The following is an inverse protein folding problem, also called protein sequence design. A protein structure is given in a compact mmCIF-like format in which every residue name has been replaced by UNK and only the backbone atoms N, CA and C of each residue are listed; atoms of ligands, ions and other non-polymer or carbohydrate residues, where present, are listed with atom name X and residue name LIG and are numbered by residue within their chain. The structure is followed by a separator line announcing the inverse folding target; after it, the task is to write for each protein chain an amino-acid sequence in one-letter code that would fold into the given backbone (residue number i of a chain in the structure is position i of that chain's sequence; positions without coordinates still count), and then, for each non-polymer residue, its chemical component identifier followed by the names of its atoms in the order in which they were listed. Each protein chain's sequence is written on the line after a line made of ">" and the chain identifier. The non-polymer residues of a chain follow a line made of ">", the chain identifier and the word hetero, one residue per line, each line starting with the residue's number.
data_IF_028715200916
#
_entry.id   IF_028715200916
#
_cell.length_a   1.000
_cell.length_b   1.000
_cell.length_c   1.000
_cell.angle_alpha   90.00
_cell.angle_beta   90.00
_cell.angle_gamma   90.00
#
_symmetry.space_group_name_H-M   'P 1'
#
loop_
_entity.id
_entity.type
_entity.pdbx_description
1 polymer ?
#
# COMPACT_ATOMS: atom_id res chain seq x y z
N UNK A 1 12.79 -5.20 -27.03
CA UNK A 1 11.30 -4.57 -27.89
C UNK A 1 11.19 -5.39 -28.99
N UNK A 2 10.23 -5.90 -29.06
CA UNK A 2 9.31 -7.37 -30.06
C UNK A 2 8.84 -6.54 -31.06
N UNK A 3 8.47 -7.15 -31.95
CA UNK A 3 7.66 -6.35 -33.49
C UNK A 3 6.34 -6.10 -33.15
N UNK A 4 5.96 -6.67 -32.32
CA UNK A 4 4.57 -6.49 -32.03
C UNK A 4 4.14 -4.96 -30.98
N UNK A 5 5.15 -4.99 -29.95
CA UNK A 5 5.53 -4.03 -29.32
C UNK A 5 6.27 -2.44 -30.18
N UNK A 6 6.70 -2.76 -30.99
CA UNK A 6 6.96 -1.81 -31.99
C UNK A 6 5.82 -0.48 -32.62
N UNK A 7 4.92 -1.91 -33.55
CA UNK A 7 3.86 -1.77 -34.31
C UNK A 7 3.03 -0.95 -32.69
N UNK A 8 2.84 -0.92 -31.57
CA UNK A 8 1.76 -0.58 -30.72
C UNK A 8 2.30 0.65 -30.93
N UNK A 9 3.69 0.45 -30.35
CA UNK A 9 3.89 1.88 -30.11
C UNK A 9 4.19 3.36 -31.05
N UNK A 10 3.99 2.97 -32.36
CA UNK A 10 3.72 3.91 -33.71
C UNK A 10 1.90 4.34 -33.26
N UNK A 11 1.11 3.50 -32.88
CA UNK A 11 -0.08 3.95 -32.30
C UNK A 11 -0.19 4.59 -30.89
N UNK A 12 0.70 5.06 -30.42
CA UNK A 12 0.14 5.42 -29.33
C UNK A 12 0.94 7.07 -29.15
N UNK A 13 1.34 7.57 -30.19
CA UNK A 13 1.66 9.05 -30.50
C UNK A 13 0.16 9.92 -30.04
N UNK A 14 0.54 10.82 -29.42
CA UNK A 14 -0.39 11.70 -28.23
C UNK A 14 -0.52 10.94 -26.95
N UNK A 15 -0.16 10.13 -26.28
CA UNK A 15 0.08 10.05 -25.25
C UNK A 15 1.50 10.53 -24.24
N UNK A 16 1.47 10.87 -22.95
CA UNK A 16 2.59 11.48 -22.22
C UNK A 16 3.50 10.52 -22.51
N UNK A 17 5.03 10.71 -22.54
CA UNK A 17 6.01 9.91 -23.02
C UNK A 17 6.01 8.98 -21.87
N UNK A 18 5.75 9.67 -20.41
CA UNK A 18 6.21 8.61 -19.34
C UNK A 18 5.13 7.54 -19.53
N UNK A 19 3.73 7.56 -19.46
CA UNK A 19 3.05 6.50 -19.51
C UNK A 19 3.23 5.79 -20.58
N UNK A 20 3.65 5.95 -21.55
CA UNK A 20 3.79 5.83 -22.96
C UNK A 20 5.18 4.64 -22.75
N UNK A 21 6.10 5.19 -21.92
CA UNK A 21 7.01 4.31 -21.69
C UNK A 21 6.69 3.06 -20.61
N UNK A 22 6.00 3.74 -19.62
CA UNK A 22 5.87 2.03 -18.94
C UNK A 22 4.84 0.80 -19.54
N UNK A 23 3.89 1.75 -20.34
CA UNK A 23 3.04 0.80 -20.86
C UNK A 23 3.56 -0.13 -22.15
N UNK A 24 4.32 0.34 -22.87
CA UNK A 24 5.33 0.07 -23.98
C UNK A 24 6.31 -1.40 -22.92
N UNK A 25 6.74 -1.00 -22.24
CA UNK A 25 7.75 -1.83 -20.72
C UNK A 25 6.62 -2.96 -20.92
N UNK A 26 5.88 -2.69 -19.88
CA UNK A 26 4.99 -3.84 -19.42
C UNK A 26 4.76 -4.64 -20.69
N UNK A 27 4.09 -4.39 -21.56
CA UNK A 27 3.84 -5.12 -22.93
C UNK A 27 5.31 -5.88 -23.19
N UNK A 28 6.04 -5.32 -23.70
CA UNK A 28 7.71 -6.01 -23.99
C UNK A 28 7.84 -7.19 -22.87
N UNK A 29 7.30 -6.99 -21.69
CA UNK A 29 8.27 -8.14 -20.36
C UNK A 29 6.93 -9.14 -20.69
N UNK A 30 5.55 -8.69 -20.89
CA UNK A 30 4.74 -9.91 -20.84
C UNK A 30 4.85 -10.49 -22.16
N UNK A 31 5.31 -10.44 -23.16
CA UNK A 31 5.39 -10.83 -24.78
C UNK A 31 7.17 -11.66 -24.47
N UNK A 32 7.87 -11.31 -23.67
CA UNK A 32 9.20 -11.93 -23.23
C UNK A 32 9.33 -12.94 -22.45
N UNK A 33 8.39 -13.05 -21.39
CA UNK A 33 7.94 -14.00 -20.27
C UNK A 33 6.82 -14.90 -21.52
N UNK A 34 6.22 -14.85 -22.02
CA UNK A 34 5.50 -15.47 -23.14
C UNK A 34 3.95 -15.69 -22.46
N UNK A 35 3.87 -15.03 -21.70
CA UNK A 35 2.65 -15.09 -20.57
C UNK A 35 1.46 -14.53 -21.46
N UNK A 36 1.71 -14.15 -22.68
CA UNK A 36 0.59 -13.63 -23.81
C UNK A 36 1.12 -13.77 -25.17
N UNK A 37 0.43 -14.45 -25.92
CA UNK A 37 0.64 -14.37 -27.59
C UNK A 37 0.43 -12.97 -28.66
N UNK A 38 0.87 -12.26 -29.52
CA UNK A 38 0.89 -11.58 -29.98
C UNK A 38 -0.32 -11.40 -31.03
N UNK A 39 -0.86 -12.67 -30.97
CA UNK A 39 -1.79 -13.23 -31.51
C UNK A 39 -3.77 -13.69 -30.46
N UNK A 40 -2.94 -13.53 -29.31
CA UNK A 40 -3.94 -13.56 -28.54
C UNK A 40 -4.33 -11.96 -28.11
N UNK A 41 -3.64 -10.98 -28.45
CA UNK A 41 -3.18 -9.64 -28.33
C UNK A 41 -4.30 -8.87 -29.29
N UNK A 42 -4.81 -9.63 -30.55
CA UNK A 42 -4.96 -8.99 -31.47
C UNK A 42 -4.48 -8.09 -32.59
N UNK A 43 -4.63 -7.23 -32.68
CA UNK A 43 -4.48 -6.27 -34.01
C UNK A 43 -4.09 -5.21 -33.02
N UNK A 44 -2.76 -4.85 -33.73
CA UNK A 44 -1.91 -3.93 -32.95
C UNK A 44 -2.90 -2.33 -32.79
N UNK A 45 -3.43 -1.95 -33.16
CA UNK A 45 -4.12 -0.95 -33.47
C UNK A 45 -5.33 -0.62 -32.34
N UNK A 46 -6.02 -1.53 -32.78
CA UNK A 46 -7.39 -2.22 -31.63
C UNK A 46 -6.64 -2.38 -30.13
N UNK A 47 -5.56 -3.31 -30.02
CA UNK A 47 -5.04 -2.86 -28.71
C UNK A 47 -4.63 -1.56 -28.43
N UNK A 48 -4.05 -0.83 -29.26
CA UNK A 48 -3.30 0.32 -28.85
C UNK A 48 -4.71 1.36 -28.61
N UNK A 49 -5.63 1.05 -29.48
CA UNK A 49 -6.86 2.28 -29.04
C UNK A 49 -7.45 1.72 -27.59
N UNK A 50 -7.58 0.38 -27.10
CA UNK A 50 -8.10 -0.28 -26.15
C UNK A 50 -6.99 0.50 -25.01
N UNK A 51 -5.57 0.95 -24.95
CA UNK A 51 -4.60 1.19 -23.95
C UNK A 51 -4.92 2.54 -23.77
N UNK A 52 -5.19 3.27 -25.24
CA UNK A 52 -5.44 4.81 -25.02
C UNK A 52 -6.57 4.85 -24.30
N UNK A 53 -7.58 4.28 -24.72
CA UNK A 53 -8.85 4.31 -23.47
C UNK A 53 -8.71 4.51 -22.24
N UNK A 54 -7.79 3.33 -21.78
CA UNK A 54 -7.36 3.19 -20.19
C UNK A 54 -6.56 3.98 -19.70
N UNK A 55 -5.12 4.46 -20.35
CA UNK A 55 -4.60 5.64 -20.27
C UNK A 55 -5.26 6.72 -19.55
N UNK A 56 -6.25 7.27 -20.69
CA UNK A 56 -7.28 8.48 -20.52
C UNK A 56 -8.25 8.41 -19.05
N UNK A 57 -8.93 7.01 -19.07
CA UNK A 57 -9.92 7.12 -17.69
C UNK A 57 -8.71 7.36 -16.52
N UNK A 58 -7.78 6.57 -16.76
CA UNK A 58 -6.54 6.94 -15.79
C UNK A 58 -5.88 8.13 -15.20
N UNK A 59 -6.21 8.98 -16.78
CA UNK A 59 -5.47 10.73 -17.00
C UNK A 59 -6.79 11.15 -16.15
N UNK A 60 -7.95 11.06 -16.22
CA UNK A 60 -9.30 11.63 -16.19
C UNK A 60 -9.08 11.87 -13.63
N UNK A 61 -8.71 10.45 -13.58
CA UNK A 61 -8.89 10.08 -12.16
C UNK A 61 -7.69 10.57 -11.68
N UNK A 62 -6.52 11.37 -12.06
CA UNK A 62 -5.28 11.61 -11.72
C UNK A 62 -5.57 13.28 -11.35
N UNK A 63 -5.98 13.68 -10.41
CA UNK A 63 -6.42 14.97 -9.80
C UNK A 63 -5.57 14.82 -8.44
N UNK A 64 -5.09 14.14 -8.03
CA UNK A 64 -4.37 13.92 -6.80
C UNK A 64 -3.25 12.54 -6.35
N UNK A 65 -2.25 12.37 -6.56
CA UNK A 65 -1.78 11.36 -5.89
C UNK A 65 -1.95 10.32 -6.00
N UNK A 66 -1.95 9.64 -7.03
CA UNK A 66 -1.99 8.35 -7.29
C UNK A 66 -1.33 7.22 -7.43
N UNK A 67 -0.76 6.38 -6.41
CA UNK A 67 0.65 5.14 -6.75
C UNK A 67 -1.39 4.14 -7.49
N UNK A 68 -0.38 3.78 -8.40
CA UNK A 68 -1.17 3.23 -9.43
C UNK A 68 -1.54 1.94 -9.61
N UNK A 69 -3.04 1.27 -9.85
CA UNK A 69 -3.02 -0.18 -9.69
C UNK A 69 -2.33 -1.41 -9.80
N UNK A 70 -1.51 -1.63 -10.62
CA UNK A 70 0.04 -2.28 -10.82
C UNK A 70 0.89 -1.87 -9.39
N UNK A 71 1.02 -0.91 -8.68
CA UNK A 71 1.45 -0.08 -7.72
C UNK A 71 1.46 -1.04 -6.61
N UNK A 72 -0.18 -0.96 -6.84
CA UNK A 72 -1.17 -1.30 -5.14
C UNK A 72 -1.14 -3.39 -5.24
N UNK A 73 -1.20 -3.62 -6.27
CA UNK A 73 -1.61 -5.32 -7.06
C UNK A 73 0.14 -5.82 -6.18
N UNK A 74 0.70 -5.07 -6.48
CA UNK A 74 2.31 -5.19 -5.69
C UNK A 74 2.47 -5.41 -4.17
N UNK A 75 1.69 -5.03 -3.41
CA UNK A 75 1.40 -4.52 -2.31
C UNK A 75 0.69 -6.33 -1.33
N UNK A 76 0.22 -6.31 -1.78
CA UNK A 76 -0.85 -7.58 -1.25
C UNK A 76 -1.21 -7.70 -3.03
N UNK A 77 -0.69 -9.66 -3.15
CA UNK A 77 -1.14 -10.69 -4.28
C UNK A 77 -0.96 -11.55 -3.18
N UNK A 78 -1.78 -12.78 -3.37
CA UNK A 78 -1.35 -13.73 -2.28
C UNK A 78 -1.16 -14.96 -3.56
N UNK A 79 -1.74 -14.99 -4.52
CA UNK A 79 -1.20 -15.52 -6.06
C UNK A 79 0.09 -15.47 -5.83
N UNK A 80 0.44 -14.20 -6.11
CA UNK A 80 2.61 -14.33 -5.75
C UNK A 80 3.23 -15.33 -5.03
N UNK A 81 3.84 -16.15 -4.80
CA UNK A 81 4.38 -16.54 -4.38
C UNK A 81 5.79 -16.32 -3.48
N UNK A 82 6.33 -14.94 -3.99
CA UNK A 82 7.66 -14.29 -3.77
C UNK A 82 7.24 -13.14 -2.55
N UNK A 83 8.03 -13.50 -1.18
CA UNK A 83 7.95 -12.75 0.14
C UNK A 83 8.70 -11.67 -0.23
N UNK A 84 9.29 -11.19 -0.80
CA UNK A 84 10.20 -9.89 -1.03
C UNK A 84 10.06 -9.40 -2.89
N UNK A 85 9.03 -8.44 -2.99
CA UNK A 85 9.01 -7.50 -3.95
C UNK A 85 9.58 -6.57 -4.75
N UNK A 86 10.13 -6.31 -5.38
CA UNK A 86 10.67 -5.32 -5.54
C UNK A 86 9.61 -3.63 -5.54
N UNK A 87 10.05 -3.03 -4.56
CA UNK A 87 9.15 -1.68 -4.72
C UNK A 87 8.60 -0.59 -6.44
N UNK A 88 7.42 -0.33 -6.28
CA UNK A 88 7.20 0.31 -7.49
C UNK A 88 7.67 1.87 -8.10
N UNK A 89 8.41 2.04 -7.06
CA UNK A 89 9.01 3.55 -7.01
C UNK A 89 10.65 3.39 -7.50
N UNK A 90 11.00 2.59 -7.29
CA UNK A 90 12.62 1.93 -7.39
C UNK A 90 13.27 1.68 -5.81
N UNK A 91 14.33 1.12 -5.88
CA UNK A 91 15.25 1.09 -4.58
C UNK A 91 14.89 0.49 -3.73
N UNK A 92 15.29 -1.11 -3.17
CA UNK A 92 14.21 -1.57 -1.91
C UNK A 92 13.50 -2.62 -2.01
N UNK A 93 13.28 -3.22 -1.44
CA UNK A 93 12.44 -4.36 -1.08
C UNK A 93 11.24 -3.92 -0.60
N UNK A 94 10.28 -4.85 -0.84
CA UNK A 94 8.82 -4.99 -0.28
C UNK A 94 8.57 -6.25 0.18
N UNK A 95 8.01 -6.15 1.34
CA UNK A 95 7.23 -7.48 1.64
C UNK A 95 6.16 -7.59 1.06
N UNK A 96 5.65 -8.64 0.51
CA UNK A 96 4.30 -8.89 0.13
C UNK A 96 3.62 -9.72 1.58
N UNK A 97 2.69 -8.95 1.59
CA UNK A 97 1.68 -9.68 2.89
C UNK A 97 0.76 -10.71 2.67
N UNK A 98 0.28 -10.39 1.35
CA UNK A 98 -0.22 -11.50 0.76
C UNK A 98 0.05 -13.08 0.88
N UNK A 99 1.47 -13.10 0.18
CA UNK A 99 2.13 -13.97 0.17
C UNK A 99 2.97 -14.40 1.45
N UNK A 100 2.92 -13.51 2.42
CA UNK A 100 3.52 -13.87 3.88
C UNK A 100 1.98 -14.66 5.00
N UNK A 101 0.72 -14.16 4.40
CA UNK A 101 -0.59 -15.08 5.10
C UNK A 101 -0.30 -16.16 4.70
N UNK A 102 -0.45 -16.36 3.05
CA UNK A 102 -0.13 -17.56 2.29
C UNK A 102 0.67 -18.73 3.36
N UNK A 103 1.81 -18.16 3.33
CA UNK A 103 3.06 -19.30 4.02
C UNK A 103 2.41 -19.86 5.18
N UNK A 104 2.05 -18.48 6.17
CA UNK A 104 1.29 -19.07 7.82
C UNK A 104 0.16 -19.62 7.40
N UNK A 105 -0.26 -19.88 6.23
CA UNK A 105 -1.46 -20.82 6.75
C UNK A 105 -2.26 -19.99 6.84
N UNK A 106 -3.10 -18.96 6.61
CA UNK A 106 -3.64 -17.85 7.40
C UNK A 106 -4.94 -17.69 6.16
N UNK A 107 -4.58 -18.20 5.03
CA UNK A 107 -4.83 -17.74 3.66
C UNK A 107 -4.80 -18.85 2.36
N UNK A 108 -5.33 -19.11 1.51
CA UNK A 108 -5.07 -19.52 0.23
C UNK A 108 -4.46 -18.38 -0.98
N UNK A 109 -3.65 -18.84 -1.77
CA UNK A 109 -3.76 -18.41 -3.08
C UNK A 109 -4.83 -17.29 -3.70
N UNK A 110 -6.29 -18.06 -3.73
CA UNK A 110 -6.97 -17.81 -4.32
C UNK A 110 -8.43 -17.69 -3.75
N UNK A 111 -8.04 -17.49 -2.23
CA UNK A 111 -9.00 -16.93 -1.10
C UNK A 111 -9.29 -15.26 -1.43
N UNK A 112 -9.24 -14.52 -1.98
CA UNK A 112 -9.53 -13.24 -2.46
C UNK A 112 -10.04 -12.67 -3.89
N UNK A 113 -10.96 -13.77 -4.10
CA UNK A 113 -11.84 -13.33 -5.07
C UNK A 113 -13.08 -12.47 -4.51
N UNK A 114 -13.64 -12.21 -5.75
CA UNK A 114 -14.74 -11.23 -5.96
C UNK A 114 -15.83 -11.22 -4.81
N UNK A 115 -16.60 -12.51 -4.27
CA UNK A 115 -17.06 -12.90 -4.03
C UNK A 115 -17.10 -12.65 -2.40
N UNK A 116 -16.10 -13.59 -2.46
CA UNK A 116 -15.53 -13.47 -0.59
C UNK A 116 -15.21 -12.14 -0.46
N UNK A 117 -14.77 -10.92 -1.31
CA UNK A 117 -14.89 -9.86 -1.11
C UNK A 117 -16.16 -8.73 -1.03
N UNK A 118 -17.35 -9.26 -1.76
CA UNK A 118 -18.86 -9.24 -1.49
C UNK A 118 -19.34 -9.53 0.08
N UNK A 119 -18.76 -10.89 0.41
CA UNK A 119 -18.94 -11.33 1.60
C UNK A 119 -19.32 -11.03 2.32
N UNK A 120 -17.84 -10.00 2.54
CA UNK A 120 -17.43 -9.27 3.75
C UNK A 120 -18.47 -8.68 4.89
N UNK A 121 -18.77 -8.80 6.10
CA UNK A 121 -20.03 -8.17 6.63
C UNK A 121 -19.50 -6.77 6.92
N UNK A 122 -20.58 -5.94 7.04
CA UNK A 122 -20.48 -4.34 6.84
C UNK A 122 -19.65 -3.17 8.13
N UNK A 123 -20.17 -4.76 9.12
CA UNK A 123 -19.23 -3.98 10.05
C UNK A 123 -17.50 -4.25 10.13
N UNK A 124 -16.97 -5.07 9.61
CA UNK A 124 -15.79 -5.55 9.04
C UNK A 124 -14.99 -4.51 8.14
N UNK A 125 -15.92 -4.33 7.09
CA UNK A 125 -15.68 -3.03 6.22
C UNK A 125 -15.50 -1.94 7.17
N UNK A 126 -16.35 -1.74 7.52
CA UNK A 126 -16.67 -0.13 8.64
C UNK A 126 -15.21 -0.26 9.57
N UNK A 127 -15.27 -1.23 10.05
CA UNK A 127 -13.57 -1.19 10.76
C UNK A 127 -12.33 -1.14 10.19
N UNK A 128 -12.32 -1.65 9.11
CA UNK A 128 -11.27 -1.26 7.77
C UNK A 128 -11.05 -0.11 7.61
N UNK A 129 -11.91 0.49 7.13
CA UNK A 129 -12.14 1.86 6.44
C UNK A 129 -12.02 2.71 7.82
N UNK A 130 -12.66 2.78 8.91
CA UNK A 130 -12.45 3.54 10.04
C UNK A 130 -10.51 3.34 10.76
N UNK A 131 -9.90 2.18 10.58
CA UNK A 131 -8.52 2.00 11.35
C UNK A 131 -7.86 2.92 11.20
N UNK A 132 -7.58 3.55 9.78
CA UNK A 132 -6.44 4.45 9.19
C UNK A 132 -6.62 5.76 9.89
N UNK A 133 -7.93 5.93 10.24
CA UNK A 133 -8.55 7.03 11.06
C UNK A 133 -8.21 7.17 12.30
N UNK A 134 -8.11 6.61 12.88
CA UNK A 134 -7.95 5.61 14.13
C UNK A 134 -6.23 5.90 14.86
N UNK A 135 -5.62 5.44 13.75
CA UNK A 135 -4.08 5.27 13.52
C UNK A 135 -4.11 7.30 13.64
N UNK A 136 -4.35 7.75 12.51
CA UNK A 136 -4.25 9.01 12.09
C UNK A 136 -4.33 9.96 13.46
N UNK A 137 -5.46 9.81 13.93
CA UNK A 137 -5.94 10.74 15.52
C UNK A 137 -4.89 10.11 16.64
N UNK A 138 -4.21 8.75 16.48
CA UNK A 138 -3.16 8.69 17.48
C UNK A 138 -2.15 9.38 17.31
N UNK A 139 -1.81 9.34 15.82
CA UNK A 139 -0.27 10.56 15.53
C UNK A 139 -0.32 11.57 15.78
N UNK A 140 -1.57 12.48 15.62
CA UNK A 140 -1.99 13.87 15.93
C UNK A 140 -1.69 14.16 17.38
N UNK A 141 -2.34 12.92 18.05
CA UNK A 141 -2.30 13.27 20.00
C UNK A 141 -1.19 12.73 20.36
N UNK A 142 -0.05 12.08 20.04
CA UNK A 142 1.46 12.15 19.73
C UNK A 142 2.48 13.30 19.74
N UNK A 143 1.91 13.57 18.44
CA UNK A 143 2.32 14.81 17.95
C UNK A 143 2.59 15.73 18.31
N UNK A 144 0.51 16.23 19.23
CA UNK A 144 0.19 17.26 19.84
C UNK A 144 1.11 17.33 21.51
N UNK A 145 1.23 15.76 21.90
CA UNK A 145 1.54 15.81 23.10
C UNK A 145 3.14 15.78 23.12
N UNK A 146 4.33 15.84 22.23
CA UNK A 146 5.46 16.02 21.65
C UNK A 146 5.78 17.31 21.82
N UNK A 147 4.92 18.00 20.99
CA UNK A 147 4.53 19.72 21.07
C UNK A 147 4.93 20.37 22.18
N UNK A 148 4.24 20.22 23.40
CA UNK A 148 3.79 20.39 24.63
C UNK A 148 5.28 20.05 25.61
N UNK A 149 5.82 19.27 25.25
CA UNK A 149 7.44 18.90 26.04
C UNK A 149 9.05 19.82 25.82
N UNK A 150 8.87 20.40 24.10
CA UNK A 150 9.68 21.36 24.28
C UNK A 150 9.55 21.61 22.31
N UNK A 151 11.16 22.42 22.04
CA UNK A 151 10.91 23.24 20.85
C UNK A 151 11.45 22.51 19.59
N UNK A 152 12.25 21.25 20.09
CA UNK A 152 12.91 20.23 19.61
C UNK A 152 12.81 19.23 20.11
N UNK A 153 12.31 17.84 19.07
CA UNK A 153 12.04 16.33 19.39
C UNK A 153 13.29 15.40 18.93
N UNK A 154 13.49 14.42 19.30
CA UNK A 154 14.47 13.19 18.88
C UNK A 154 14.28 13.20 17.99
N UNK A 155 15.15 13.05 16.59
CA UNK A 155 15.32 12.79 15.67
C UNK A 155 16.03 11.47 15.25
N UNK A 156 17.15 11.67 15.83
CA UNK A 156 18.29 10.45 15.11
C UNK A 156 18.41 9.38 16.72
N UNK A 157 18.48 8.07 16.18
CA UNK A 157 19.10 6.91 17.45
C UNK A 157 20.32 6.19 17.45
N UNK A 158 20.77 6.02 18.00
CA UNK A 158 22.07 4.82 17.98
C UNK A 158 21.13 3.30 17.50
N UNK A 159 21.91 2.90 17.26
CA UNK A 159 20.99 1.28 17.26
C UNK A 159 20.94 0.37 18.87
N UNK A 160 21.26 0.86 19.48
CA UNK A 160 20.58 1.15 21.25
C UNK A 160 19.17 1.37 21.74
N UNK A 161 19.00 2.69 20.83
CA UNK A 161 17.84 3.08 20.83
C UNK A 161 17.65 4.48 21.37
N UNK A 162 19.44 4.84 21.79
CA UNK A 162 19.31 6.13 22.69
C UNK A 162 19.33 7.56 21.63
N UNK A 163 18.67 8.44 22.21
CA UNK A 163 18.81 10.03 21.36
C UNK A 163 20.04 10.31 21.05
N UNK A 164 20.49 10.49 19.90
CA UNK A 164 21.30 11.44 19.49
C UNK A 164 21.66 12.01 18.60
N UNK A 165 20.71 13.03 18.01
CA UNK A 165 20.16 14.31 17.37
C UNK A 165 18.80 14.38 17.87
N UNK A 166 18.48 15.42 17.83
CA UNK A 166 17.04 16.29 17.49
C UNK A 166 17.06 17.21 16.60
N UNK A 167 15.57 17.49 16.41
CA UNK A 167 15.00 18.69 15.36
C UNK A 167 14.06 19.23 15.57
N UNK A 168 13.97 20.39 14.67
CA UNK A 168 12.62 21.04 15.22
C UNK A 168 11.16 20.44 15.28
N UNK A 169 10.69 20.92 16.62
CA UNK A 169 9.01 19.95 16.37
C UNK A 169 7.65 20.98 15.30
N UNK A 170 8.70 21.78 14.95
CA UNK A 170 7.84 22.30 13.43
C UNK A 170 7.62 20.21 12.25
N UNK A 171 8.53 19.78 12.34
CA UNK A 171 8.88 18.30 11.36
C UNK A 171 7.44 17.15 11.81
N UNK A 172 7.40 17.57 13.03
CA UNK A 172 6.21 16.96 13.50
C UNK A 172 4.73 16.99 12.56
N UNK A 173 5.07 17.84 12.15
CA UNK A 173 3.62 18.27 11.08
C UNK A 173 3.47 17.13 9.81
N UNK A 174 4.96 16.87 9.38
CA UNK A 174 4.56 16.38 8.04
C UNK A 174 4.13 14.25 8.43
N UNK A 175 4.38 13.87 9.28
CA UNK A 175 3.86 12.64 9.58
C UNK A 175 2.69 12.98 10.14
N UNK A 176 2.38 14.03 10.73
CA UNK A 176 0.97 13.53 10.83
C UNK A 176 0.14 14.63 9.68
N UNK A 177 0.38 15.27 8.73
CA UNK A 177 -0.20 15.40 7.62
C UNK A 177 -0.17 13.91 6.95
N UNK A 178 1.12 13.53 6.81
CA UNK A 178 0.73 12.00 6.17
C UNK A 178 -0.10 11.49 6.14
N UNK A 179 0.16 11.14 7.99
CA UNK A 179 -1.72 10.35 8.51
C UNK A 179 -3.05 10.30 8.57
N UNK A 180 -3.13 12.00 8.27
CA UNK A 180 -4.21 12.20 7.96
C UNK A 180 -4.53 12.05 6.85
N UNK A 181 -3.29 12.43 5.87
CA UNK A 181 -3.77 12.38 4.01
C UNK A 181 -3.84 10.42 4.01
N UNK A 182 -3.77 9.83 4.87
CA UNK A 182 -3.89 8.68 4.91
C UNK A 182 -4.87 8.16 5.34
N UNK A 183 -5.31 8.31 5.97
CA UNK A 183 -6.87 8.33 6.48
C UNK A 183 -7.66 8.61 5.31
N UNK A 184 -7.34 10.07 5.32
CA UNK A 184 -8.71 10.31 3.80
C UNK A 184 -8.50 9.86 2.37
N UNK A 185 -7.95 8.92 2.77
CA UNK A 185 -7.75 8.22 1.18
C UNK A 185 -8.26 6.86 1.10
N UNK A 186 -8.25 6.63 2.63
CA UNK A 186 -8.95 5.06 2.78
C UNK A 186 -10.59 5.12 2.64
N UNK A 187 -10.93 6.94 3.16
CA UNK A 187 -12.64 6.62 2.74
C UNK A 187 -12.98 7.78 1.26
N UNK A 188 -11.88 7.63 0.33
CA UNK A 188 -12.77 7.71 -0.83
C UNK A 188 -13.25 7.03 -0.98
N UNK A 189 -14.62 7.01 -1.91
CA UNK A 189 -15.51 6.07 -2.97
C UNK A 189 -14.67 4.81 -3.57
N UNK A 190 -14.86 4.12 -3.76
CA UNK A 190 -14.38 2.95 -4.83
C UNK A 190 -15.51 1.70 -4.34
N UNK A 191 -15.21 0.79 -5.30
CA UNK A 191 -16.26 -0.33 -5.01
C UNK A 191 -15.21 -1.98 -6.07
N UNK A 192 -14.24 -1.48 -6.31
CA UNK A 192 -13.01 -2.49 -6.53
C UNK A 192 -12.11 -2.92 -5.78
N UNK A 193 -11.92 -4.24 -6.00
CA UNK A 193 -10.72 -5.05 -4.88
C UNK A 193 -9.97 -3.67 -4.16
N UNK A 194 -9.33 -3.02 -5.24
CA UNK A 194 -7.90 -1.96 -4.36
C UNK A 194 -8.51 -1.53 -3.11
N UNK A 195 -10.09 -0.79 -3.61
CA UNK A 195 -10.71 0.44 -3.12
C UNK A 195 -11.30 -0.38 -1.77
N UNK A 196 -11.85 -1.79 -1.75
CA UNK A 196 -12.11 -2.67 -0.54
C UNK A 196 -11.18 -2.94 0.58
N UNK A 197 -10.22 -3.25 -0.70
CA UNK A 197 -9.45 -4.33 0.50
C UNK A 197 -7.52 -3.67 0.68
N UNK A 198 -6.94 -3.18 -0.63
CA UNK A 198 -5.64 -2.88 -0.37
C UNK A 198 -5.64 -1.12 -0.05
N UNK A 199 -6.17 -0.32 -0.44
CA UNK A 199 -6.13 0.73 0.06
C UNK A 199 -6.27 1.17 1.70
N UNK A 200 -7.46 0.87 1.74
CA UNK A 200 -7.46 0.99 3.51
C UNK A 200 -6.75 -0.12 4.30
N UNK A 201 -5.86 -0.71 3.69
CA UNK A 201 -5.24 -1.72 4.03
C UNK A 201 -3.31 -0.70 3.95
N UNK A 202 -3.47 -0.45 3.40
CA UNK A 202 -1.57 -0.04 2.88
C UNK A 202 -2.18 1.81 3.30
N UNK A 203 -3.37 2.45 3.85
CA UNK A 203 -3.14 3.92 4.76
C UNK A 203 -3.23 3.15 6.11
N UNK A 204 -3.92 2.08 6.47
CA UNK A 204 -3.68 2.09 8.12
C UNK A 204 -1.72 1.40 8.31
N UNK A 205 -1.49 0.95 7.04
CA UNK A 205 0.32 0.67 7.44
C UNK A 205 0.55 1.71 7.86
N UNK A 206 0.59 2.50 6.86
CA UNK A 206 1.06 4.12 6.43
C UNK A 206 0.69 4.72 7.89
N UNK A 207 -0.46 4.89 7.99
CA UNK A 207 -0.79 5.51 9.67
C UNK A 207 -0.03 4.98 10.85
N UNK A 208 -0.25 3.68 10.64
CA UNK A 208 0.77 2.94 12.18
C UNK A 208 2.56 3.27 11.97
N UNK A 209 3.12 3.22 11.06
CA UNK A 209 4.05 3.64 10.55
C UNK A 209 4.27 5.11 11.46
N UNK A 210 3.42 6.45 10.94
CA UNK A 210 4.27 7.46 11.36
C UNK A 210 3.25 7.21 12.94
N UNK A 211 2.34 7.10 13.54
CA UNK A 211 2.52 6.62 14.74
C UNK A 211 3.03 6.39 15.55
N UNK A 212 3.54 4.73 15.01
CA UNK A 212 4.70 4.18 15.47
C UNK A 212 5.81 5.22 16.07
N UNK A 213 6.73 5.84 15.11
CA UNK A 213 7.56 6.75 14.72
C UNK A 213 7.15 8.19 16.25
N UNK A 214 6.00 8.55 15.92
CA UNK A 214 5.94 9.72 16.75
C UNK A 214 5.64 9.32 18.52
N UNK A 215 5.10 8.18 18.90
CA UNK A 215 4.93 7.23 19.90
C UNK A 215 6.39 7.40 20.87
N UNK A 216 7.29 6.32 19.85
CA UNK A 216 8.41 6.18 19.88
C UNK A 216 9.24 7.72 20.50
N UNK A 217 9.34 8.66 19.37
CA UNK A 217 9.72 9.91 19.88
C UNK A 217 9.38 10.55 21.36
N UNK A 218 7.94 10.35 21.29
CA UNK A 218 7.48 11.48 22.59
C UNK A 218 8.08 9.82 24.04
N UNK A 219 8.31 8.77 24.02
CA UNK A 219 8.89 8.22 24.92
C UNK A 219 9.93 8.26 25.34
N UNK A 220 10.94 8.36 24.28
CA UNK A 220 12.58 8.64 23.96
C UNK A 220 12.66 10.19 24.26
N UNK A 221 11.52 11.39 24.61
CA UNK A 221 11.84 12.48 25.04
C UNK A 221 11.72 12.56 26.34
N UNK A 222 11.25 11.75 27.33
CA UNK A 222 11.12 11.38 28.70
C UNK A 222 12.30 10.73 29.38
N UNK A 223 13.42 10.00 28.64
CA UNK A 223 14.23 9.07 28.60
C UNK A 223 15.22 9.09 27.88
N UNK A 224 15.80 10.14 27.39
CA UNK A 224 16.60 10.21 26.69
C UNK A 224 18.21 9.41 25.72
N UNK A 225 18.24 8.68 27.47
CA UNK A 225 20.08 8.32 27.80
C UNK A 225 19.37 6.53 28.23
N UNK A 226 18.11 6.21 28.04
CA UNK A 226 17.58 5.12 27.56
C UNK A 226 17.72 4.22 26.95
N UNK A 227 18.36 3.06 27.03
CA UNK A 227 18.96 1.75 25.83
C UNK A 227 17.20 1.42 25.62
N UNK A 228 17.33 0.98 24.61
CA UNK A 228 15.21 0.50 23.98
C UNK A 228 15.55 0.22 22.76
N UNK A 229 16.19 -0.84 23.14
CA UNK A 229 16.35 -2.24 22.01
C UNK A 229 15.30 -2.26 21.20
N UNK A 230 13.99 -2.32 21.59
CA UNK A 230 12.57 -2.53 21.29
C UNK A 230 12.24 -1.45 20.24
N UNK A 231 12.54 0.18 20.50
CA UNK A 231 12.08 0.70 19.20
C UNK A 231 11.93 0.29 17.77
N UNK A 232 13.32 -0.25 17.73
CA UNK A 232 13.32 -0.31 16.01
C UNK A 232 12.98 -1.49 15.57
N UNK A 233 12.65 -2.26 16.19
CA UNK A 233 11.52 -3.84 16.16
C UNK A 233 10.41 -3.02 15.64
N UNK A 234 10.21 -2.50 16.76
CA UNK A 234 8.20 -2.29 16.89
C UNK A 234 7.72 -1.05 15.90
N UNK A 235 9.03 -0.32 15.11
CA UNK A 235 9.05 0.44 14.23
C UNK A 235 8.52 -0.24 12.76
N UNK A 236 8.97 -1.89 12.52
CA UNK A 236 9.02 -1.92 11.54
C UNK A 236 7.78 -2.92 11.63
N UNK A 237 8.00 -3.69 13.07
CA UNK A 237 6.67 -4.78 13.09
C UNK A 237 5.17 -3.90 13.04
N UNK A 238 5.13 -2.78 13.53
CA UNK A 238 3.61 -2.25 13.72
C UNK A 238 3.09 -2.24 12.34
N UNK A 239 3.65 -1.68 11.14
CA UNK A 239 2.93 -1.63 9.90
C UNK A 239 2.69 -2.77 9.17
N UNK A 240 3.26 -3.41 9.17
CA UNK A 240 3.23 -4.96 8.72
C UNK A 240 2.48 -5.73 9.64
N UNK A 241 2.37 -5.65 10.62
CA UNK A 241 0.86 -6.08 11.22
C UNK A 241 -0.07 -5.52 10.96
N UNK A 242 0.00 -4.49 10.90
CA UNK A 242 -1.67 -3.64 10.95
C UNK A 242 -1.80 -3.97 9.72
N UNK A 243 -1.31 -3.98 8.35
CA UNK A 243 -1.40 -4.57 7.46
C UNK A 243 -2.31 -5.83 6.79
N UNK A 244 -0.91 -6.80 7.62
CA UNK A 244 -1.87 -8.04 7.38
C UNK A 244 -2.79 -8.00 8.56
N UNK A 245 -3.09 -7.61 9.51
CA UNK A 245 -4.75 -7.43 10.13
C UNK A 245 -5.75 -6.84 9.11
N UNK A 246 -5.20 -5.79 8.79
CA UNK A 246 -6.23 -5.48 7.43
C UNK A 246 -6.92 -5.84 6.59
N UNK A 247 -5.82 -7.19 5.92
CA UNK A 247 -6.02 -7.74 4.65
C UNK A 247 -6.48 -9.14 4.99
N UNK A 248 -5.64 -9.95 6.08
CA UNK A 248 -6.50 -11.55 6.49
C UNK A 248 -7.72 -10.91 7.06
N UNK A 249 -8.10 -10.25 8.33
CA UNK A 249 -9.25 -10.23 8.62
C UNK A 249 -10.75 -10.14 7.73
N UNK A 250 -10.83 -9.37 6.92
CA UNK A 250 -11.85 -8.83 5.65
C UNK A 250 -11.97 -10.19 5.36
N UNK A 251 -10.97 -10.92 4.56
CA UNK A 251 -10.84 -12.27 3.65
C UNK A 251 -11.62 -13.20 4.48
N UNK A 252 -10.78 -13.58 5.94
CA UNK A 252 -11.60 -14.58 6.75
C UNK A 252 -12.54 -14.53 6.95
N UNK A 253 -13.08 -12.98 7.27
CA UNK A 253 -14.41 -13.42 7.45
C UNK A 253 -15.67 -13.19 6.67
N UNK A 254 -15.22 -12.90 5.27
CA UNK A 254 -16.20 -13.09 4.38
C UNK A 254 -16.10 -15.09 3.85
N UNK A 255 -15.05 -15.44 3.65
CA UNK A 255 -14.84 -16.51 3.67
C UNK A 255 -16.03 -17.28 4.75
N UNK A 256 -15.90 -17.36 6.32
CA UNK A 256 -16.54 -17.59 6.81
C UNK A 256 -18.38 -17.39 6.38
N UNK A 257 -18.72 -16.01 6.12
CA UNK A 257 -19.66 -15.88 5.90
C UNK A 257 -20.70 -16.52 4.73
N UNK A 258 -19.70 -16.86 3.82
CA UNK A 258 -19.95 -18.04 2.65
C UNK A 258 -20.42 -19.44 2.75
N UNK A 259 -19.47 -19.95 3.62
CA UNK A 259 -19.65 -21.06 4.56
C UNK A 259 -20.38 -21.61 5.00
N UNK A 260 -21.01 -20.61 5.77
CA UNK A 260 -22.48 -20.24 6.76
C UNK A 260 -23.69 -20.21 5.66
N UNK A 261 -24.04 -19.75 4.86
CA UNK A 261 -24.66 -19.92 3.35
C UNK A 261 -25.02 -20.99 2.48
N UNK A 262 -24.07 -22.13 2.75
CA UNK A 262 -23.58 -23.00 1.86
C UNK A 262 -24.12 -24.25 3.08
N UNK A 263 -24.24 -24.40 4.39
CA UNK A 263 -24.79 -25.14 5.34
C UNK A 263 -26.52 -25.09 5.22
#
# INVERSE_FOLDING_TARGET
>A
MNPYTRAVSGHLRGIRAADRRQALSDLDDLLSDGAVTADELGPPEAYAANLREQLGRRSRRWGGFGLGRATLARVWNPADPRLFVPRALGLGWRLNVGALAVRLGWLRPDDADRDVLAAIPTGVRLLQQTMPGVLATATVVAAARSWRVGDRVPARFDPAGRVTGWIDRRWLLAPSAVAVAAAGWAWLPGTDEDAVLVRPALAASVAATTATVLWVGLRAHREPTAARLWLGPLVFAAPVVTELAATVLPVRSGLARISREER
#
